data_IF_764534948355
#
_entry.id   IF_764534948355
#
_cell.length_a   1.000
_cell.length_b   1.000
_cell.length_c   1.000
_cell.angle_alpha   90.00
_cell.angle_beta   90.00
_cell.angle_gamma   90.00
#
_symmetry.space_group_name_H-M   'P 1'
#
loop_
_entity.id
_entity.type
_entity.pdbx_description
1 polymer ?
#
# COMPACT_ATOMS: atom_id res chain seq x y z
N UNK A 1 -33.73 1.40 23.01
CA UNK A 1 -32.54 0.43 23.77
C UNK A 1 -31.61 1.55 23.39
N UNK A 2 -30.38 1.26 24.53
CA UNK A 2 -29.14 2.07 24.22
C UNK A 2 -28.35 1.84 23.03
N UNK A 3 -27.47 2.70 22.60
CA UNK A 3 -26.45 2.79 21.76
C UNK A 3 -25.61 1.97 21.81
N UNK A 4 -24.89 1.43 20.81
CA UNK A 4 -23.45 0.63 20.82
C UNK A 4 -22.45 1.86 21.27
N UNK A 5 -21.48 0.69 22.11
CA UNK A 5 -20.20 1.47 22.24
C UNK A 5 -19.07 1.73 21.59
N UNK A 6 -18.64 2.43 20.97
CA UNK A 6 -17.28 2.49 20.11
C UNK A 6 -16.18 1.54 20.84
N UNK A 7 -15.12 0.44 20.29
CA UNK A 7 -14.37 0.00 20.73
C UNK A 7 -12.81 0.98 20.51
N UNK A 8 -11.61 0.50 20.97
CA UNK A 8 -10.33 1.21 20.37
C UNK A 8 -10.01 1.17 18.98
N UNK A 9 -8.85 1.80 18.35
CA UNK A 9 -8.79 1.54 17.09
C UNK A 9 -8.87 0.43 16.38
N UNK A 10 -8.96 0.14 15.43
CA UNK A 10 -9.49 -1.11 14.47
C UNK A 10 -10.18 -1.98 14.90
N UNK A 11 -11.35 -1.56 16.23
CA UNK A 11 -12.36 -2.19 17.08
C UNK A 11 -13.58 -2.71 16.48
N UNK A 12 -14.73 -2.95 15.94
CA UNK A 12 -15.85 -3.47 15.82
C UNK A 12 -17.06 -2.18 16.63
N UNK A 13 -17.89 -1.82 16.12
CA UNK A 13 -18.30 -1.07 17.05
C UNK A 13 -19.86 -2.01 17.91
N UNK A 14 -19.73 -1.97 19.33
CA UNK A 14 -21.06 -2.46 19.65
C UNK A 14 -22.39 -2.47 19.06
N UNK A 15 -22.73 -3.95 19.27
CA UNK A 15 -24.72 -3.32 18.84
C UNK A 15 -25.35 -2.65 19.81
N UNK A 16 -26.12 -2.26 19.10
CA UNK A 16 -27.19 -1.44 19.65
C UNK A 16 -28.39 -2.41 20.55
N UNK A 17 -28.68 -1.78 21.99
CA UNK A 17 -29.58 -2.36 22.66
C UNK A 17 -30.89 -2.40 21.57
N UNK A 18 -31.47 -3.71 21.79
CA UNK A 18 -32.93 -3.92 21.20
C UNK A 18 -34.01 -2.61 22.78
N UNK A 19 -34.87 -2.26 21.55
CA UNK A 19 -36.22 -2.30 22.57
C UNK A 19 -36.36 -2.97 23.98
N UNK A 20 -37.42 -2.80 24.59
CA UNK A 20 -38.06 -3.52 25.90
C UNK A 20 -39.24 -4.04 25.27
N UNK A 21 -40.16 -4.15 26.00
CA UNK A 21 -41.75 -3.91 25.11
C UNK A 21 -41.90 -2.90 24.38
N UNK A 22 -41.87 -1.56 24.31
CA UNK A 22 -42.17 -0.51 23.85
C UNK A 22 -40.36 0.20 22.88
N UNK A 23 -40.96 0.91 22.55
CA UNK A 23 -39.98 1.75 21.82
C UNK A 23 -38.72 1.62 20.97
N UNK A 24 -38.20 2.87 20.35
CA UNK A 24 -37.07 2.50 19.20
C UNK A 24 -36.24 1.35 19.48
N UNK A 25 -35.47 0.88 19.00
CA UNK A 25 -34.05 -0.02 18.94
C UNK A 25 -32.83 0.92 18.74
N UNK A 26 -31.95 0.69 19.83
CA UNK A 26 -30.62 1.53 19.54
C UNK A 26 -29.60 0.95 18.83
N UNK A 27 -29.08 2.37 18.17
CA UNK A 27 -28.45 2.55 17.32
C UNK A 27 -27.26 1.47 17.35
N UNK A 28 -26.59 0.87 16.23
CA UNK A 28 -25.18 -0.27 16.31
C UNK A 28 -23.89 1.29 16.54
N UNK A 29 -22.77 0.95 17.21
CA UNK A 29 -22.19 1.94 17.25
C UNK A 29 -21.12 1.77 15.79
N UNK A 30 -20.48 2.95 15.57
CA UNK A 30 -19.24 2.67 14.55
C UNK A 30 -18.42 2.17 14.78
N UNK A 31 -17.89 1.52 13.38
CA UNK A 31 -16.67 0.89 13.65
C UNK A 31 -15.43 1.65 13.92
N UNK A 32 -14.11 1.50 14.61
CA UNK A 32 -13.19 2.86 14.50
C UNK A 32 -11.96 2.47 13.66
N UNK A 33 -11.48 3.70 12.85
CA UNK A 33 -10.44 3.51 12.10
C UNK A 33 -9.24 2.83 12.36
N UNK A 34 -8.59 1.90 11.57
CA UNK A 34 -7.66 1.00 11.57
C UNK A 34 -6.77 1.81 12.44
N UNK A 35 -5.95 0.80 13.28
CA UNK A 35 -4.43 1.44 13.94
C UNK A 35 -3.51 1.89 13.06
N UNK A 36 -2.81 3.05 13.72
CA UNK A 36 -2.04 3.50 12.41
C UNK A 36 -0.52 2.64 12.53
N UNK A 37 -0.01 2.22 11.78
CA UNK A 37 1.16 1.81 11.97
C UNK A 37 2.68 2.67 11.44
N UNK A 38 3.76 2.56 11.82
CA UNK A 38 4.88 3.16 11.50
C UNK A 38 6.46 2.68 11.19
N UNK A 39 6.27 1.14 11.20
CA UNK A 39 7.39 0.67 10.40
C UNK A 39 7.50 0.72 8.73
N UNK A 40 8.50 1.03 8.43
CA UNK A 40 8.39 1.30 6.86
C UNK A 40 8.08 -0.51 5.98
N UNK A 41 7.49 0.01 5.13
CA UNK A 41 6.64 -0.96 4.31
C UNK A 41 5.63 -1.38 5.52
N UNK A 42 5.29 -1.34 6.52
CA UNK A 42 4.20 -2.20 7.19
C UNK A 42 2.78 -1.71 6.50
N UNK A 43 1.62 -3.14 6.22
CA UNK A 43 0.55 -2.94 5.85
C UNK A 43 -0.05 -2.06 6.65
N UNK A 44 -1.14 -1.21 6.32
CA UNK A 44 -2.18 -0.59 7.35
C UNK A 44 -3.14 -1.88 7.84
N UNK A 45 -3.80 -1.20 8.89
CA UNK A 45 -4.55 -2.22 9.52
C UNK A 45 -5.61 -1.93 9.22
N UNK A 46 -6.63 -3.17 8.44
CA UNK A 46 -8.09 -3.21 8.93
C UNK A 46 -8.88 -2.06 9.76
N UNK A 47 -10.32 -0.85 9.47
CA UNK A 47 -11.11 -0.86 9.85
C UNK A 47 -12.05 -1.67 10.80
N UNK A 48 -12.34 -0.82 11.87
CA UNK A 48 -13.53 -2.18 12.56
C UNK A 48 -14.89 -2.17 11.65
N UNK A 49 -15.67 -3.28 11.77
CA UNK A 49 -16.89 -3.24 11.07
C UNK A 49 -18.05 -2.14 11.99
N UNK A 50 -18.71 -1.50 11.53
CA UNK A 50 -20.37 -1.44 12.27
C UNK A 50 -20.65 -2.00 13.48
N UNK A 51 -21.07 -1.99 14.49
CA UNK A 51 -22.20 -2.70 15.03
C UNK A 51 -23.68 -2.99 14.39
N UNK A 52 -24.05 -3.60 14.40
CA UNK A 52 -25.92 -3.94 14.15
C UNK A 52 -26.77 -3.20 14.66
N UNK A 53 -27.83 -2.63 14.80
CA UNK A 53 -28.83 -1.87 15.19
C UNK A 53 -29.41 -2.82 16.00
N UNK A 54 -30.31 -2.47 16.97
CA UNK A 54 -31.15 -3.08 18.01
C UNK A 54 -32.74 -3.02 17.16
N UNK A 55 -33.53 -4.05 17.50
CA UNK A 55 -34.63 -4.28 17.60
C UNK A 55 -35.73 -3.32 18.20
N UNK A 56 -36.60 -2.80 17.08
CA UNK A 56 -37.86 -1.96 18.06
C UNK A 56 -38.36 -2.60 18.83
N UNK A 57 -39.21 -2.16 19.67
CA UNK A 57 -39.91 -3.12 20.51
C UNK A 57 -41.77 -3.05 20.08
N UNK A 58 -42.39 -4.47 20.37
CA UNK A 58 -43.70 -4.51 19.90
C UNK A 58 -44.41 -3.18 20.00
N UNK A 59 -45.59 -3.26 19.72
CA UNK A 59 -47.08 -2.25 19.47
C UNK A 59 -47.42 -3.32 21.23
N UNK A 60 -48.84 -2.57 21.86
CA UNK A 60 -49.31 -3.12 23.20
C UNK A 60 -50.37 -4.27 22.46
N UNK A 61 -50.89 -4.94 22.75
CA UNK A 61 -51.99 -6.22 22.72
C UNK A 61 -53.42 -5.58 22.40
N UNK A 62 -53.19 -4.66 22.89
CA UNK A 62 -54.69 -3.80 22.49
C UNK A 62 -54.49 -2.61 21.49
N UNK A 63 -53.87 -1.66 21.90
CA UNK A 63 -53.26 -0.53 20.94
C UNK A 63 -51.58 -0.28 21.01
N UNK A 64 -51.20 -0.01 20.29
CA UNK A 64 -49.88 0.94 19.98
C UNK A 64 -49.11 0.53 18.43
N UNK A 65 -48.63 1.31 18.14
CA UNK A 65 -47.49 0.62 17.17
C UNK A 65 -46.09 0.26 17.83
N UNK A 66 -45.51 -0.88 17.11
CA UNK A 66 -44.07 -1.12 16.90
C UNK A 66 -43.48 0.11 16.73
N UNK A 67 -42.10 -0.25 17.52
CA UNK A 67 -41.03 0.80 17.34
C UNK A 67 -39.78 0.95 16.34
N UNK A 68 -39.33 1.50 15.84
CA UNK A 68 -38.85 1.47 15.03
C UNK A 68 -37.46 0.51 15.28
N UNK A 69 -36.64 -0.35 14.43
CA UNK A 69 -35.57 -0.44 14.34
C UNK A 69 -34.45 0.46 14.83
N UNK A 70 -32.75 -0.22 15.09
CA UNK A 70 -32.25 0.99 15.59
C UNK A 70 -31.29 1.10 13.95
N UNK A 71 -30.59 2.12 13.73
CA UNK A 71 -29.60 1.83 12.48
C UNK A 71 -28.41 1.51 13.01
N UNK A 72 -27.67 0.55 11.84
CA UNK A 72 -26.63 -0.03 12.39
C UNK A 72 -25.44 1.23 11.94
N UNK A 73 -24.30 0.58 12.84
CA UNK A 73 -23.24 1.91 12.69
C UNK A 73 -22.15 1.49 11.63
N UNK A 74 -21.11 2.56 10.97
CA UNK A 74 -20.52 2.90 9.97
C UNK A 74 -19.78 2.02 10.06
N UNK A 75 -19.02 1.24 8.67
CA UNK A 75 -17.53 0.79 9.50
C UNK A 75 -16.54 1.42 9.25
N UNK A 76 -15.27 1.17 9.85
CA UNK A 76 -13.95 2.66 10.05
C UNK A 76 -13.31 2.38 8.70
N UNK A 77 -12.48 3.58 8.92
CA UNK A 77 -11.19 3.31 7.24
C UNK A 77 -10.50 2.58 7.82
N UNK A 78 -9.68 1.74 6.65
CA UNK A 78 -8.28 1.69 7.06
C UNK A 78 -7.15 2.48 6.85
N UNK A 79 -6.37 1.85 7.48
CA UNK A 79 -5.18 3.10 7.51
C UNK A 79 -4.36 3.08 6.54
N UNK A 80 -3.61 3.37 6.56
CA UNK A 80 -2.24 3.97 5.36
C UNK A 80 -1.25 2.70 5.45
N UNK A 81 -1.08 1.71 4.39
CA UNK A 81 0.51 1.11 5.06
C UNK A 81 1.31 2.41 4.04
N UNK A 82 3.13 1.82 5.22
CA UNK A 82 4.09 2.68 5.14
C UNK A 82 4.75 3.02 3.85
N UNK A 83 5.16 3.86 3.51
CA UNK A 83 6.53 3.93 2.18
C UNK A 83 7.51 2.75 2.89
N UNK A 84 7.83 1.92 2.18
CA UNK A 84 9.19 1.51 1.99
C UNK A 84 10.70 2.17 2.18
N UNK A 85 11.41 1.35 3.20
CA UNK A 85 13.05 2.33 3.38
C UNK A 85 13.64 2.24 2.11
N UNK A 86 14.48 3.24 2.39
CA UNK A 86 15.66 2.93 1.36
C UNK A 86 16.36 1.92 1.27
N UNK A 87 16.95 1.67 0.56
CA UNK A 87 18.29 0.72 0.52
C UNK A 87 19.62 1.38 0.97
N UNK A 88 20.16 0.51 1.99
CA UNK A 88 21.61 1.49 2.18
C UNK A 88 22.80 0.73 0.97
N UNK A 89 23.72 1.50 0.59
CA UNK A 89 24.27 1.17 -0.23
C UNK A 89 24.78 0.04 -0.80
N UNK A 90 24.49 -0.40 -1.87
CA UNK A 90 24.04 -1.59 -2.72
C UNK A 90 22.82 -2.35 -2.83
N UNK A 91 21.98 -2.03 -1.71
CA UNK A 91 20.95 -2.88 -1.19
C UNK A 91 19.86 -2.28 -1.34
N UNK A 92 18.73 -3.36 -1.76
CA UNK A 92 17.52 -3.08 -2.33
C UNK A 92 16.69 -1.96 -1.49
N UNK A 93 15.73 -1.14 -1.53
CA UNK A 93 14.77 -0.82 -1.17
C UNK A 93 13.87 -1.66 -0.52
N UNK A 94 12.80 -1.44 0.86
CA UNK A 94 11.73 -1.81 1.02
C UNK A 94 10.88 -1.58 0.04
N UNK A 95 9.81 -2.53 0.27
CA UNK A 95 8.44 -2.69 -0.44
C UNK A 95 7.91 -1.42 -0.02
N UNK A 96 6.71 -0.96 -0.38
CA UNK A 96 5.59 0.10 0.30
C UNK A 96 4.71 -0.90 0.79
N UNK A 97 4.15 -0.58 2.36
CA UNK A 97 3.04 -1.33 2.70
C UNK A 97 1.51 -1.03 1.53
N UNK A 98 0.55 -2.32 1.98
CA UNK A 98 -0.85 -2.06 1.12
C UNK A 98 -1.55 -1.52 2.45
N UNK A 99 -2.69 -0.51 2.05
CA UNK A 99 -3.29 0.18 2.65
C UNK A 99 -4.36 -1.03 3.32
N UNK A 100 -4.68 -0.75 4.76
CA UNK A 100 -5.91 -1.71 5.39
C UNK A 100 -7.19 -1.41 4.74
N UNK A 101 -8.00 -2.74 5.31
CA UNK A 101 -9.30 -2.75 3.94
C UNK A 101 -10.01 -1.81 5.25
N UNK A 102 -11.61 -0.77 4.52
CA UNK A 102 -12.42 -0.51 4.90
C UNK A 102 -12.93 -1.62 5.68
N UNK A 103 -13.62 -1.06 7.10
CA UNK A 103 -14.52 -2.27 7.83
C UNK A 103 -15.91 -2.18 7.27
N UNK A 104 -16.74 -3.24 7.59
CA UNK A 104 -18.06 -3.32 6.69
C UNK A 104 -19.24 -2.78 7.83
N UNK A 105 -19.80 -1.84 7.26
CA UNK A 105 -21.28 -1.27 7.59
C UNK A 105 -21.96 -2.21 8.66
N UNK A 106 -22.57 -1.49 9.98
CA UNK A 106 -23.40 -2.61 10.64
C UNK A 106 -24.92 -3.03 9.89
N UNK A 107 -25.48 -4.24 9.65
CA UNK A 107 -26.82 -4.19 9.36
C UNK A 107 -27.54 -3.31 10.23
N UNK A 108 -28.59 -2.97 9.76
CA UNK A 108 -30.55 -2.50 10.78
C UNK A 108 -30.52 -3.04 11.53
N UNK A 109 -31.16 -2.36 12.41
CA UNK A 109 -31.87 -3.48 13.56
C UNK A 109 -33.96 -3.86 12.91
N UNK A 110 -34.51 -4.60 13.45
CA UNK A 110 -35.86 -5.49 13.03
C UNK A 110 -36.58 -3.85 13.63
N UNK A 111 -37.85 -3.73 12.98
CA UNK A 111 -38.67 -2.58 13.01
C UNK A 111 -39.52 -4.11 14.45
N UNK A 112 -40.63 -3.55 14.87
CA UNK A 112 -41.25 -3.94 16.03
C UNK A 112 -42.57 -4.04 15.28
N UNK A 113 -43.28 -4.82 16.06
CA UNK A 113 -44.70 -5.27 15.21
C UNK A 113 -45.56 -4.65 15.71
N UNK A 114 -46.96 -4.71 15.59
CA UNK A 114 -47.80 -4.11 16.46
C UNK A 114 -48.69 -5.37 16.83
N UNK A 115 -49.10 -5.04 17.76
CA UNK A 115 -50.25 -6.63 18.29
C UNK A 115 -51.47 -6.68 18.18
N UNK A 116 -52.27 -5.35 18.55
CA UNK A 116 -53.11 -5.05 18.21
C UNK A 116 -53.63 -3.59 17.82
N UNK A 117 -54.58 -2.53 17.94
CA UNK A 117 -54.95 -1.61 17.03
C UNK A 117 -54.03 -0.67 16.75
N UNK A 118 -52.52 -0.54 16.16
CA UNK A 118 -51.52 -0.02 14.95
C UNK A 118 -51.01 -0.13 14.33
N UNK A 119 -49.57 0.71 14.14
CA UNK A 119 -49.18 0.27 12.61
C UNK A 119 -47.94 -0.17 13.08
N UNK A 120 -46.78 -1.51 12.59
CA UNK A 120 -45.70 -1.68 12.75
C UNK A 120 -44.48 -1.10 12.48
N UNK A 121 -43.38 -1.53 13.17
CA UNK A 121 -42.64 -0.46 13.31
C UNK A 121 -41.50 -0.60 11.84
N UNK A 122 -40.70 0.22 11.09
CA UNK A 122 -40.09 0.14 10.19
C UNK A 122 -38.72 -0.29 10.69
N UNK A 123 -38.05 -1.09 10.21
CA UNK A 123 -36.31 -1.51 9.95
C UNK A 123 -35.47 -0.41 10.29
N UNK A 124 -34.84 -0.52 10.95
CA UNK A 124 -33.46 0.60 11.22
C UNK A 124 -32.65 0.29 9.62
N UNK A 125 -32.14 1.54 8.73
CA UNK A 125 -30.51 1.89 8.03
C UNK A 125 -29.77 0.67 8.39
N UNK A 126 -29.12 0.21 7.45
CA UNK A 126 -28.10 -0.52 7.37
C UNK A 126 -27.20 0.87 7.15
N UNK A 127 -25.64 0.47 8.00
CA UNK A 127 -24.77 1.23 8.28
C UNK A 127 -23.76 1.42 6.81
N UNK A 128 -23.06 2.15 6.57
CA UNK A 128 -21.92 2.31 5.35
C UNK A 128 -21.08 1.58 5.89
N UNK A 129 -20.39 0.90 4.68
CA UNK A 129 -19.25 0.51 4.45
C UNK A 129 -17.85 1.68 4.66
N UNK A 130 -17.05 1.03 5.09
CA UNK A 130 -15.74 2.17 5.82
C UNK A 130 -14.78 2.81 4.31
N UNK A 131 -13.97 3.55 4.09
CA UNK A 131 -13.13 3.44 3.19
C UNK A 131 -12.02 3.02 3.26
N UNK A 132 -11.39 2.28 1.94
CA UNK A 132 -9.76 1.53 2.36
C UNK A 132 -8.86 2.58 2.25
N UNK A 133 -7.50 2.02 2.77
CA UNK A 133 -6.43 2.76 3.81
C UNK A 133 -5.74 2.65 1.96
N UNK A 134 -5.10 3.54 1.82
CA UNK A 134 -3.77 4.38 1.16
C UNK A 134 -2.80 3.13 0.87
N UNK A 135 -1.90 2.46 -0.22
CA UNK A 135 -0.84 2.14 -0.19
C UNK A 135 0.31 2.87 0.07
N UNK A 136 1.57 2.48 0.79
CA UNK A 136 2.41 2.66 0.74
C UNK A 136 3.69 2.70 -0.86
N UNK A 137 4.09 4.16 -0.90
CA UNK A 137 5.20 3.94 -2.24
C UNK A 137 6.55 2.68 -1.94
N UNK A 138 7.18 1.86 -2.95
CA UNK A 138 8.34 1.00 -2.60
C UNK A 138 9.36 2.70 -2.63
N UNK A 139 10.22 1.73 -1.41
CA UNK A 139 11.81 2.86 -1.42
C UNK A 139 12.28 2.54 -2.58
N UNK A 140 13.41 3.32 -2.49
CA UNK A 140 14.30 3.06 -3.63
C UNK A 140 15.51 2.74 -3.18
N UNK A 141 16.10 1.84 -3.93
CA UNK A 141 17.63 0.95 -3.96
C UNK A 141 18.63 1.55 -3.89
N UNK A 142 19.25 1.04 -2.92
CA UNK A 142 20.64 2.02 -3.04
C UNK A 142 21.96 1.92 -4.19
N UNK A 143 22.74 2.98 -3.94
CA UNK A 143 23.54 3.18 -5.16
C UNK A 143 24.37 2.22 -4.35
N UNK A 144 25.35 1.93 -5.95
CA UNK A 144 26.21 0.90 -5.07
C UNK A 144 27.58 1.54 -5.19
N UNK A 145 28.69 0.75 -4.15
CA UNK A 145 29.64 1.56 -3.42
C UNK A 145 30.77 0.57 -4.21
N UNK A 146 32.01 1.18 -4.00
CA UNK A 146 33.40 0.14 -4.26
C UNK A 146 33.91 -0.31 -2.85
N UNK A 147 34.26 -1.38 -3.20
CA UNK A 147 34.37 -2.16 -1.83
C UNK A 147 36.07 -3.26 -2.72
N UNK A 148 36.97 -2.77 -2.02
CA UNK A 148 38.14 -3.21 -2.18
C UNK A 148 38.67 -3.18 -3.95
N UNK A 149 38.36 -2.15 -4.56
CA UNK A 149 38.87 -1.73 -6.13
C UNK A 149 37.60 -1.98 -6.69
N UNK A 150 36.56 -3.34 -6.51
CA UNK A 150 35.84 -3.47 -7.52
C UNK A 150 34.42 -2.54 -7.27
N UNK A 151 33.69 -1.83 -8.34
CA UNK A 151 32.20 -1.26 -8.35
C UNK A 151 31.93 -1.98 -8.24
N UNK A 152 30.62 -2.09 -7.06
CA UNK A 152 29.74 -2.55 -6.60
C UNK A 152 28.10 -2.21 -7.41
N UNK A 153 26.97 -2.91 -7.59
CA UNK A 153 25.71 -2.57 -8.11
C UNK A 153 25.24 -2.11 -7.43
N UNK A 154 24.04 -1.22 -8.07
CA UNK A 154 22.91 -0.17 -7.08
C UNK A 154 21.95 -1.16 -6.97
N UNK A 155 21.44 -1.31 -5.65
CA UNK A 155 19.90 -2.33 -5.36
C UNK A 155 18.85 -1.60 -6.34
N UNK A 156 17.95 -3.00 -5.98
CA UNK A 156 16.91 -2.67 -6.75
C UNK A 156 15.50 -1.39 -6.07
N UNK A 157 15.09 -0.97 -6.70
CA UNK A 157 13.71 -0.60 -6.00
C UNK A 157 12.68 -1.78 -5.30
N UNK A 158 12.00 -0.98 -4.18
CA UNK A 158 10.91 -1.70 -3.33
C UNK A 158 10.01 -1.82 -4.41
N UNK A 159 9.00 -2.66 -4.64
CA UNK A 159 7.68 -2.65 -4.73
C UNK A 159 6.50 -1.71 -3.78
N UNK A 160 5.73 -1.38 -4.65
CA UNK A 160 4.47 -0.27 -4.52
C UNK A 160 3.44 -1.06 -3.78
N UNK A 161 3.28 -0.40 -2.59
CA UNK A 161 2.10 -1.17 -1.84
C UNK A 161 0.27 -1.16 -2.84
N UNK A 162 -0.83 -2.39 -2.36
CA UNK A 162 -1.70 -2.03 -2.86
C UNK A 162 -2.66 -1.29 -2.18
N UNK A 163 -4.09 -0.83 -2.88
CA UNK A 163 -5.08 0.30 -1.91
C UNK A 163 -5.65 -1.12 -1.01
N UNK A 164 -5.99 -0.33 0.18
CA UNK A 164 -6.98 -1.10 0.77
C UNK A 164 -8.51 -1.35 -0.11
N UNK A 165 -9.37 -2.02 0.13
CA UNK A 165 -10.22 -2.24 -0.21
C UNK A 165 -11.27 -1.73 0.63
N UNK A 166 -12.87 -1.04 0.05
CA UNK A 166 -13.73 -0.62 0.79
C UNK A 166 -14.64 -1.58 1.50
N UNK A 167 -15.32 -1.32 2.51
CA UNK A 167 -15.21 -2.32 3.36
C UNK A 167 -17.62 -2.12 2.54
N UNK A 168 -17.83 -3.07 2.94
CA UNK A 168 -19.13 -3.73 2.01
C UNK A 168 -20.47 -2.91 3.22
N UNK A 169 -21.34 -2.49 2.43
CA UNK A 169 -22.86 -1.98 3.02
C UNK A 169 -23.26 -2.75 4.06
N UNK A 170 -23.64 -2.25 5.16
CA UNK A 170 -24.69 -2.75 5.65
C UNK A 170 -26.05 -3.07 5.26
N UNK A 171 -26.84 -4.32 5.56
CA UNK A 171 -28.43 -3.94 4.95
C UNK A 171 -29.32 -2.99 5.67
N UNK A 172 -29.94 -3.18 5.25
CA UNK A 172 -31.02 -2.67 6.13
C UNK A 172 -32.11 -3.07 6.88
N UNK A 173 -32.51 -3.59 8.22
CA UNK A 173 -33.76 -3.77 8.80
C UNK A 173 -34.38 -4.11 8.06
N UNK A 174 -35.76 -5.62 8.66
CA UNK A 174 -36.73 -5.68 7.59
C UNK A 174 -37.68 -4.65 8.82
N UNK A 175 -38.98 -4.50 8.45
CA UNK A 175 -40.23 -3.82 9.33
C UNK A 175 -40.75 -4.97 9.66
N UNK A 176 -41.65 -4.98 10.85
CA UNK A 176 -42.40 -5.23 11.32
C UNK A 176 -43.66 -6.08 10.53
N UNK A 177 -44.45 -6.45 10.62
CA UNK A 177 -45.46 -7.08 9.77
C UNK A 177 -46.49 -5.74 9.33
N UNK A 178 -45.90 -5.80 7.49
CA UNK A 178 -46.53 -4.40 7.02
C UNK A 178 -45.98 -2.91 6.98
N UNK A 179 -45.19 -3.30 7.67
CA UNK A 179 -44.21 -2.01 7.61
C UNK A 179 -42.83 -1.92 6.76
N UNK A 180 -42.42 -1.14 6.14
CA UNK A 180 -40.89 -0.91 5.57
C UNK A 180 -39.56 -1.31 5.67
N UNK A 181 -39.18 -1.91 5.86
CA UNK A 181 -37.20 -2.35 5.48
C UNK A 181 -36.74 -1.14 5.49
N UNK A 182 -35.88 -1.28 6.51
CA UNK A 182 -34.85 0.57 6.32
C UNK A 182 -34.03 0.11 4.82
N UNK A 183 -33.41 1.21 4.89
CA UNK A 183 -32.65 1.17 3.74
C UNK A 183 -31.14 0.81 4.02
N UNK A 184 -30.55 -0.37 2.53
CA UNK A 184 -29.40 -0.88 3.18
C UNK A 184 -28.32 0.68 3.39
N UNK A 185 -27.10 0.77 3.70
CA UNK A 185 -26.12 1.36 3.62
C UNK A 185 -25.75 1.38 2.37
N UNK A 186 -24.42 2.16 1.83
CA UNK A 186 -23.30 2.58 0.46
C UNK A 186 -22.32 1.66 1.00
N UNK A 187 -21.81 1.07 0.20
CA UNK A 187 -20.58 0.83 -0.11
C UNK A 187 -19.15 1.71 0.28
N UNK A 188 -18.22 1.18 0.89
CA UNK A 188 -17.17 1.32 1.30
C UNK A 188 -16.35 1.69 0.01
N UNK A 189 -15.14 3.35 -0.93
CA UNK A 189 -14.61 3.12 -1.62
C UNK A 189 -13.15 2.62 -1.34
N UNK A 190 -12.44 2.00 -2.31
CA UNK A 190 -11.22 1.79 -2.51
C UNK A 190 -10.52 2.51 -3.25
N UNK A 191 -9.55 3.36 -2.47
CA UNK A 191 -8.70 4.18 -3.13
C UNK A 191 -8.15 4.09 -4.54
N UNK A 192 -8.35 4.80 -5.44
CA UNK A 192 -7.66 4.91 -7.20
C UNK A 192 -6.77 4.84 -7.51
N UNK A 193 -5.80 4.97 -6.58
CA UNK A 193 -4.05 5.42 -6.45
C UNK A 193 -3.52 3.76 -6.11
N UNK A 194 -2.46 3.97 -6.30
CA UNK A 194 -1.46 2.56 -5.68
C UNK A 194 -0.19 2.94 -5.61
N UNK A 195 0.28 2.45 -4.76
CA UNK A 195 1.43 2.91 -4.40
C UNK A 195 2.91 2.64 -5.53
N UNK A 196 3.68 3.74 -6.39
CA UNK A 196 4.26 3.77 -6.74
C UNK A 196 5.56 2.39 -6.58
N UNK A 197 6.47 1.83 -7.65
CA UNK A 197 7.67 1.27 -7.45
C UNK A 197 8.86 2.13 -7.04
N UNK A 198 10.22 2.18 -6.49
CA UNK A 198 11.01 3.07 -5.87
C UNK A 198 11.85 2.54 -7.32
N UNK A 199 13.21 4.09 -7.43
CA UNK A 199 13.64 3.61 -8.22
C UNK A 199 14.91 2.82 -7.60
N UNK A 200 15.85 1.99 -9.34
CA UNK A 200 16.82 1.20 -8.63
C UNK A 200 18.02 1.85 -8.76
N UNK A 201 19.08 1.64 -7.54
CA UNK A 201 20.34 2.73 -7.22
C UNK A 201 21.07 2.38 -8.01
N UNK A 202 21.93 3.59 -8.77
CA UNK A 202 22.71 3.98 -9.23
C UNK A 202 23.82 2.89 -9.24
N UNK A 203 24.82 2.23 -10.22
CA UNK A 203 26.14 1.27 -10.37
C UNK A 203 26.91 2.36 -9.65
N UNK A 204 28.55 1.82 -8.92
CA UNK A 204 29.40 2.81 -8.87
C UNK A 204 30.30 2.60 -10.14
N UNK A 205 31.02 4.00 -10.20
CA UNK A 205 32.03 4.09 -10.66
C UNK A 205 33.14 2.83 -10.75
N UNK A 206 33.60 2.65 -11.08
CA UNK A 206 35.72 2.14 -11.13
C UNK A 206 36.15 2.86 -10.58
N UNK A 207 37.36 2.86 -9.73
CA UNK A 207 38.29 3.76 -9.33
C UNK A 207 39.44 3.16 -9.75
N UNK A 208 39.23 1.96 -10.52
CA UNK A 208 41.01 1.86 -10.24
C UNK A 208 41.82 1.11 -11.50
N UNK A 209 42.51 1.21 -12.25
CA UNK A 209 43.24 1.00 -13.51
C UNK A 209 42.22 -0.41 -14.14
N UNK A 210 41.48 0.14 -15.15
CA UNK A 210 41.15 -0.85 -16.25
C UNK A 210 39.70 -2.27 -15.21
N UNK A 211 39.26 -1.20 -14.13
CA UNK A 211 38.45 -1.76 -13.17
C UNK A 211 36.85 -1.32 -14.03
N UNK A 212 35.86 -2.11 -13.78
CA UNK A 212 34.44 -2.18 -14.78
C UNK A 212 33.58 -1.12 -13.56
N UNK A 213 32.45 -0.40 -14.24
CA UNK A 213 31.42 -0.05 -13.28
C UNK A 213 30.63 -1.09 -13.27
N UNK A 214 29.90 -0.53 -11.94
CA UNK A 214 28.87 -1.60 -11.32
C UNK A 214 27.38 -1.30 -12.29
N UNK A 215 26.91 -2.14 -12.50
CA UNK A 215 25.40 -2.11 -13.13
C UNK A 215 24.66 -1.43 -12.33
N UNK A 216 23.46 -0.62 -12.37
CA UNK A 216 22.30 -0.12 -12.18
C UNK A 216 20.84 -1.39 -11.21
N UNK A 217 20.90 -0.94 -10.41
CA UNK A 217 19.57 -1.11 -9.99
C UNK A 217 18.13 -1.35 -10.83
N UNK A 218 17.59 -2.12 -10.97
CA UNK A 218 16.02 -2.20 -11.08
C UNK A 218 14.81 -1.40 -10.43
N UNK A 219 14.26 -0.98 -11.21
CA UNK A 219 12.87 -0.05 -10.49
C UNK A 219 12.03 -1.15 -10.25
N UNK A 220 11.83 -0.66 -8.98
CA UNK A 220 10.60 -1.77 -8.30
C UNK A 220 9.00 -1.71 -9.00
N UNK A 221 8.39 -2.82 -8.82
CA UNK A 221 6.79 -2.57 -9.83
C UNK A 221 5.99 -2.17 -8.78
N UNK A 222 4.90 -1.44 -9.84
CA UNK A 222 3.92 -0.51 -8.63
C UNK A 222 3.06 -1.44 -8.36
N UNK A 223 1.95 -0.95 -7.15
CA UNK A 223 0.84 -1.98 -6.93
C UNK A 223 0.54 -1.57 -7.78
N UNK A 224 -1.22 -2.82 -7.83
CA UNK A 224 -2.18 -2.71 -8.49
C UNK A 224 -2.56 -1.66 -9.38
N UNK A 225 -3.10 -0.26 -8.93
CA UNK A 225 -3.11 1.02 -9.96
C UNK A 225 -1.55 2.10 -9.64
N UNK A 226 -0.55 1.44 -9.36
CA UNK A 226 0.42 2.55 -8.85
C UNK A 226 0.98 2.12 -10.35
N UNK A 227 2.47 3.35 -10.38
CA UNK A 227 3.06 3.48 -11.65
C UNK A 227 4.85 2.41 -11.26
N UNK A 228 4.99 1.58 -11.97
CA UNK A 228 6.68 1.24 -11.51
C UNK A 228 7.94 2.21 -11.12
N UNK A 229 8.87 1.64 -10.49
CA UNK A 229 10.32 3.16 -10.80
C UNK A 229 10.82 3.01 -11.82
N UNK A 230 11.68 3.76 -11.68
CA UNK A 230 12.94 3.65 -13.16
C UNK A 230 13.80 2.85 -12.31
N UNK A 231 14.88 2.16 -13.62
CA UNK A 231 16.00 1.72 -13.50
C UNK A 231 16.84 2.36 -13.16
N UNK A 232 17.82 2.14 -12.20
CA UNK A 232 19.37 2.81 -12.06
C UNK A 232 20.33 3.01 -13.02
N UNK A 233 21.08 4.17 -13.15
CA UNK A 233 21.83 3.84 -14.49
C UNK A 233 23.43 3.14 -13.64
N UNK A 234 23.97 2.41 -14.94
CA UNK A 234 25.19 2.10 -14.85
C UNK A 234 26.09 2.71 -14.38
N UNK A 235 27.27 2.30 -13.65
CA UNK A 235 28.31 3.24 -13.17
C UNK A 235 29.31 3.23 -14.47
N UNK A 236 30.29 4.16 -14.49
CA UNK A 236 31.62 4.35 -15.42
C UNK A 236 32.49 3.54 -14.80
N UNK A 237 33.28 2.33 -15.90
CA UNK A 237 34.49 1.94 -16.07
C UNK A 237 35.66 2.87 -15.85
N UNK A 238 36.92 2.63 -15.78
CA UNK A 238 37.95 3.51 -14.98
C UNK A 238 38.99 3.47 -16.07
N UNK A 239 39.92 4.38 -16.63
CA UNK A 239 41.07 4.50 -17.88
C UNK A 239 41.87 3.26 -17.43
N UNK A 240 42.41 2.60 -18.65
CA UNK A 240 43.87 1.90 -18.36
C UNK A 240 44.72 2.50 -17.84
N UNK A 241 45.50 1.48 -17.39
CA UNK A 241 47.30 2.12 -16.95
C UNK A 241 47.65 2.18 -17.94
N UNK A 242 48.59 3.52 -18.26
CA UNK A 242 50.01 3.51 -19.10
C UNK A 242 51.29 2.48 -19.25
N UNK A 243 51.45 1.97 -20.26
CA UNK A 243 52.49 1.25 -20.21
C UNK A 243 54.23 1.92 -19.38
N UNK A 244 55.32 1.11 -19.12
CA UNK A 244 56.32 1.98 -19.01
C UNK A 244 57.80 1.46 -20.02
N UNK A 245 58.26 3.25 -20.13
CA UNK A 245 59.43 2.29 -21.16
C UNK A 245 60.12 2.17 -20.31
N UNK A 246 61.24 1.52 -21.66
CA UNK A 246 62.40 0.49 -21.12
C UNK A 246 63.70 1.27 -20.20
N UNK A 247 64.11 1.15 -19.51
CA UNK A 247 65.46 1.94 -18.66
C UNK A 247 66.67 1.82 -19.87
N UNK A 248 66.49 0.79 -20.83
CA UNK A 248 67.56 -0.20 -21.35
C UNK A 248 66.91 0.36 -23.27
N UNK A 249 67.90 0.94 -24.07
CA UNK A 249 67.27 1.34 -24.97
C UNK A 249 67.19 -0.08 -25.88
N UNK A 250 67.38 -0.76 -26.17
CA UNK A 250 68.07 -2.21 -26.58
C UNK A 250 66.75 -3.28 -26.28
N UNK A 251 65.70 -3.47 -24.99
CA UNK A 251 64.41 -3.87 -24.07
C UNK A 251 62.97 -2.73 -24.51
N UNK A 252 61.76 -3.33 -25.13
CA UNK A 252 60.49 -3.05 -25.06
C UNK A 252 60.02 -2.49 -23.66
N UNK A 253 59.21 -1.56 -23.96
CA UNK A 253 58.61 -0.83 -22.40
C UNK A 253 57.48 -2.05 -22.08
N UNK A 254 57.28 -1.84 -21.24
CA UNK A 254 55.78 -2.30 -20.73
C UNK A 254 54.67 -2.27 -21.21
N UNK A 255 53.52 -3.21 -21.77
CA UNK A 255 52.35 -2.69 -22.45
C UNK A 255 51.66 -1.70 -21.46
N UNK A 256 50.88 -1.38 -21.59
CA UNK A 256 49.61 -0.24 -20.84
C UNK A 256 48.20 -1.23 -21.17
N UNK A 257 48.07 -1.20 -19.39
CA UNK A 257 46.80 -1.91 -19.38
C UNK A 257 45.19 -1.41 -19.70
N UNK A 258 44.51 -2.50 -20.25
CA UNK A 258 43.57 -1.26 -21.31
C UNK A 258 42.43 -0.93 -20.02
N UNK A 259 41.67 -0.33 -20.50
CA UNK A 259 40.30 0.65 -19.55
C UNK A 259 39.43 -0.43 -19.50
N UNK A 260 39.07 0.18 -18.51
CA UNK A 260 37.63 -1.01 -17.64
C UNK A 260 36.21 -0.71 -18.85
N UNK A 261 35.38 -1.57 -18.83
CA UNK A 261 34.24 -1.36 -19.29
C UNK A 261 33.26 -0.44 -18.10
N UNK A 262 31.79 0.24 -18.81
CA UNK A 262 31.11 0.57 -17.67
C UNK A 262 30.04 -0.71 -17.70
N UNK A 263 29.03 -0.07 -16.57
CA UNK A 263 28.12 -0.72 -16.17
C UNK A 263 26.88 -0.78 -16.98
N UNK A 264 25.87 -1.76 -17.03
CA UNK A 264 24.58 -1.49 -17.74
C UNK A 264 23.96 -1.18 -16.42
N UNK A 265 23.21 -0.14 -17.42
CA UNK A 265 21.36 0.12 -16.33
C UNK A 265 20.60 -0.72 -16.42
N UNK A 266 19.85 -0.10 -14.92
CA UNK A 266 18.97 -1.57 -14.29
C UNK A 266 17.51 -1.23 -15.58
N UNK A 267 17.08 -2.63 -15.13
CA UNK A 267 15.46 -2.26 -15.98
C UNK A 267 14.89 -1.40 -15.35
N UNK A 268 13.45 -1.08 -15.97
CA UNK A 268 12.40 -0.14 -15.55
C UNK A 268 11.40 -1.19 -14.38
N UNK A 269 10.63 -0.72 -13.39
CA UNK A 269 9.85 -1.35 -13.18
C UNK A 269 8.30 -1.48 -13.91
N UNK A 270 7.85 -2.61 -13.81
CA UNK A 270 6.15 -2.50 -14.26
C UNK A 270 5.47 -1.92 -13.49
N UNK A 271 4.41 -1.12 -14.20
CA UNK A 271 2.63 -0.98 -13.73
C UNK A 271 1.85 -1.33 -13.34
N UNK A 272 0.97 -1.15 -12.30
CA UNK A 272 0.25 -1.83 -12.76
C UNK A 272 -1.14 -1.66 -13.68
N UNK A 273 -2.26 -2.02 -13.44
CA UNK A 273 -3.45 -2.20 -14.17
C UNK A 273 -3.86 -0.98 -14.84
N UNK A 274 -3.52 0.01 -14.32
CA UNK A 274 -3.70 1.66 -14.70
C UNK A 274 -2.66 2.70 -13.99
N UNK A 275 -1.61 2.08 -13.85
CA UNK A 275 0.16 2.46 -14.11
C UNK A 275 0.44 2.72 -15.01
N UNK A 276 1.77 3.39 -15.52
CA UNK A 276 2.69 2.92 -16.31
C UNK A 276 4.20 2.46 -15.85
N UNK A 277 4.68 1.84 -16.86
CA UNK A 277 5.65 1.15 -16.24
C UNK A 277 6.90 2.38 -16.07
N UNK A 278 8.07 1.55 -15.62
CA UNK A 278 9.36 2.34 -14.98
C UNK A 278 9.93 2.67 -16.40
N UNK A 279 11.01 3.79 -16.47
CA UNK A 279 12.15 3.79 -17.59
C UNK A 279 13.02 2.96 -17.08
N UNK A 280 13.79 2.41 -18.39
CA UNK A 280 15.59 1.87 -18.26
C UNK A 280 16.45 2.85 -17.53
N UNK A 281 17.21 1.97 -16.98
CA UNK A 281 18.95 3.04 -16.76
C UNK A 281 19.64 3.03 -17.99
N UNK A 282 20.34 4.26 -18.29
CA UNK A 282 21.11 4.01 -18.73
C UNK A 282 22.31 3.42 -18.98
N UNK A 283 22.90 2.51 -19.80
CA UNK A 283 23.86 1.97 -19.51
C UNK A 283 25.46 3.19 -19.94
N UNK A 284 26.65 2.86 -19.47
CA UNK A 284 28.02 3.28 -19.89
C UNK A 284 28.61 2.41 -20.83
N UNK A 285 28.93 2.85 -22.03
CA UNK A 285 30.21 2.27 -23.12
C UNK A 285 31.27 2.83 -22.83
N UNK A 286 32.36 2.87 -21.93
CA UNK A 286 33.78 3.60 -22.13
C UNK A 286 34.81 2.71 -23.06
N UNK A 287 34.97 3.15 -24.39
CA UNK A 287 35.92 2.55 -25.13
C UNK A 287 37.86 2.87 -24.89
N UNK A 288 38.19 1.92 -24.09
CA UNK A 288 39.44 2.33 -23.74
C UNK A 288 40.95 2.24 -24.75
N UNK A 289 41.25 2.84 -25.28
CA UNK A 289 42.45 2.94 -25.61
C UNK A 289 43.58 2.84 -24.85
N UNK A 290 44.48 1.71 -24.85
CA UNK A 290 45.54 1.12 -24.37
C UNK A 290 46.62 2.43 -24.82
N UNK A 291 47.41 3.07 -23.70
CA UNK A 291 48.35 4.12 -24.58
C UNK A 291 49.50 3.38 -24.99
N UNK A 292 49.57 2.97 -26.51
CA UNK A 292 50.93 2.55 -26.53
C UNK A 292 51.97 3.28 -25.98
N UNK A 293 52.97 1.82 -25.54
CA UNK A 293 54.45 2.57 -24.65
C UNK A 293 55.08 2.99 -25.95
N UNK A 294 55.90 3.90 -25.76
CA UNK A 294 56.92 4.50 -26.61
C UNK A 294 58.54 3.92 -26.72
N UNK A 295 58.70 3.49 -27.94
CA UNK A 295 59.86 2.99 -28.40
C UNK A 295 60.98 4.22 -27.91
#
# INVERSE_FOLDING_TARGET
GGAGGSGGSGQDGGAGGAAGLFGTGGAGGDGLAGATVSAPGANGNAGGSGGAGGAGGNGGTISGNGGVGGAGGHGGKGSAGIAGAAGGPGLAGGNGGSGGNGGNGGAGGLGGTALGVGTSGKGGAGGNGGVGGAPGDGGTGGNGVVIGGVAGNGGNGGNGGNPGTGGQAGSGGAGGIGAASGANGTAGTTPNIGGNGGAGGVGASATEPGGHGGAGGRGGDGGSVGNGGNGGAGGNGFIGAHGTNANDPSQDGTAGQAGGNGGAGGAGGNGGVAGTGGAGGQGVVVGGVAGNGGD
#
